data_IF_898927822509
#
_entry.id   IF_898927822509
#
_cell.length_a   1.000
_cell.length_b   1.000
_cell.length_c   1.000
_cell.angle_alpha   90.00
_cell.angle_beta   90.00
_cell.angle_gamma   90.00
#
_symmetry.space_group_name_H-M   'P 1'
#
loop_
_entity.id
_entity.type
_entity.pdbx_description
1 polymer ?
#
# COMPACT_ATOMS: atom_id res chain seq x y z
N UNK A 1 -3.25 -5.77 -18.21
CA UNK A 1 -3.39 -4.99 -17.16
C UNK A 1 -2.39 -5.23 -16.14
N UNK A 2 -1.17 -4.34 -15.39
CA UNK A 2 -0.38 -4.32 -14.81
C UNK A 2 -0.90 -5.15 -13.21
N UNK A 3 -0.35 -5.90 -12.85
CA UNK A 3 -1.03 -6.48 -11.32
C UNK A 3 0.43 -7.23 -10.68
N UNK A 4 -0.11 -7.19 -9.07
CA UNK A 4 1.14 -7.05 -8.12
C UNK A 4 0.13 -7.60 -6.96
N UNK A 5 1.03 -9.21 -6.44
CA UNK A 5 0.77 -9.65 -5.19
C UNK A 5 0.76 -8.90 -4.06
N UNK A 6 0.20 -8.94 -2.95
CA UNK A 6 0.83 -8.21 -1.53
C UNK A 6 1.67 -9.67 -1.27
N UNK A 7 2.38 -8.58 -0.77
CA UNK A 7 3.92 -9.43 0.24
C UNK A 7 3.34 -10.27 1.62
N UNK A 8 2.07 -9.55 2.01
CA UNK A 8 1.43 -10.25 3.21
C UNK A 8 1.03 -11.20 3.18
N UNK A 9 -0.10 -11.28 2.14
CA UNK A 9 -1.33 -12.07 2.00
C UNK A 9 -1.43 -12.33 0.55
N UNK A 10 -2.84 -13.10 0.05
CA UNK A 10 -3.08 -13.31 -1.36
C UNK A 10 -3.84 -12.56 -2.24
N UNK A 11 -3.94 -11.29 -1.66
CA UNK A 11 -4.25 -10.21 -2.31
C UNK A 11 -3.42 -10.05 -3.80
N UNK A 12 -4.50 -9.49 -4.65
CA UNK A 12 -3.61 -8.90 -5.81
C UNK A 12 -4.22 -7.41 -6.54
N UNK A 13 -3.44 -6.39 -6.29
CA UNK A 13 -3.60 -5.01 -6.79
C UNK A 13 -3.49 -5.31 -8.15
N UNK A 14 -4.62 -4.21 -8.50
CA UNK A 14 -4.44 -4.40 -10.21
C UNK A 14 -4.87 -2.62 -10.45
N UNK A 15 -4.22 -2.40 -11.66
CA UNK A 15 -5.17 -0.88 -12.02
C UNK A 15 -4.27 -1.01 -13.68
N UNK A 16 -5.04 0.27 -14.49
CA UNK A 16 -4.74 0.21 -15.69
C UNK A 16 -3.89 0.74 -16.10
N UNK A 17 -2.51 1.16 -15.24
CA UNK A 17 -0.99 1.88 -15.79
C UNK A 17 -0.77 1.13 -14.07
N UNK A 18 1.19 0.97 -14.39
CA UNK A 18 1.44 0.62 -12.78
C UNK A 18 1.64 1.07 -12.15
N UNK A 19 1.36 2.86 -11.87
CA UNK A 19 1.29 4.13 -10.83
C UNK A 19 -0.27 3.45 -10.53
N UNK A 20 -1.11 3.24 -10.79
CA UNK A 20 -2.04 2.59 -9.94
C UNK A 20 -2.07 1.49 -9.75
N UNK A 21 -1.73 0.43 -10.24
CA UNK A 21 -1.53 -0.84 -9.43
C UNK A 21 -0.91 -0.95 -8.43
N UNK A 22 0.20 -0.11 -8.33
CA UNK A 22 1.29 0.37 -7.18
C UNK A 22 0.19 0.93 -5.99
N UNK A 23 -0.43 1.88 -6.53
CA UNK A 23 -1.11 2.63 -5.34
C UNK A 23 -2.13 1.60 -4.86
N UNK A 24 -2.94 1.07 -5.61
CA UNK A 24 -3.85 0.07 -5.04
C UNK A 24 -3.23 -1.03 -4.42
N UNK A 25 -2.10 -1.55 -4.33
CA UNK A 25 -1.54 -2.35 -3.48
C UNK A 25 -0.87 -1.74 -2.48
N UNK A 26 -0.25 -0.74 -2.35
CA UNK A 26 0.32 -0.15 -1.40
C UNK A 26 -0.90 0.62 -0.44
N UNK A 27 -2.45 0.65 -0.80
CA UNK A 27 -3.42 1.62 0.06
C UNK A 27 -3.27 0.04 0.59
N UNK A 28 -4.09 -1.49 0.29
CA UNK A 28 -4.18 -2.54 0.68
C UNK A 28 -3.51 -2.85 1.65
N UNK A 29 -1.88 -2.77 1.77
CA UNK A 29 -1.01 -2.45 2.80
C UNK A 29 -1.34 -2.25 3.85
N UNK A 30 -1.26 -0.98 3.76
CA UNK A 30 -1.72 0.18 4.92
C UNK A 30 -3.03 0.10 5.21
N UNK A 31 -3.79 -0.74 4.83
CA UNK A 31 -5.06 -0.80 5.30
C UNK A 31 -4.99 -1.86 6.29
N UNK A 32 -4.91 -3.01 5.50
CA UNK A 32 -4.82 -4.77 6.57
C UNK A 32 -3.91 -5.37 7.12
N UNK A 33 -2.62 -4.32 6.92
CA UNK A 33 -0.97 -5.32 7.04
C UNK A 33 0.18 -4.01 7.55
N UNK A 34 -0.46 -3.17 8.25
CA UNK A 34 0.36 -1.73 8.85
C UNK A 34 0.64 -2.40 10.08
N UNK A 35 0.31 -3.43 10.95
CA UNK A 35 1.36 -4.10 12.12
C UNK A 35 2.22 -4.25 11.33
N UNK A 36 2.19 -5.30 10.12
CA UNK A 36 3.53 -5.15 9.78
C UNK A 36 4.65 -4.31 8.96
N UNK A 37 3.76 -3.64 8.65
CA UNK A 37 4.64 -2.46 7.81
C UNK A 37 5.42 -1.56 9.11
N UNK A 38 4.52 -1.13 10.24
CA UNK A 38 5.33 -0.81 11.26
C UNK A 38 6.62 -1.70 11.93
N UNK A 39 6.89 -2.82 11.21
CA UNK A 39 8.03 -3.25 11.89
C UNK A 39 8.98 -2.92 10.86
N UNK A 40 8.51 -3.24 9.52
CA UNK A 40 9.92 -3.19 8.22
C UNK A 40 9.93 -1.56 8.02
N UNK A 41 8.74 -1.28 8.18
CA UNK A 41 9.22 0.69 7.63
C UNK A 41 9.51 1.50 9.21
N UNK A 42 10.59 2.32 8.64
CA UNK A 42 10.71 3.46 9.67
C UNK A 42 9.10 4.13 10.33
N UNK A 43 9.22 4.97 11.06
CA UNK A 43 7.75 5.83 11.25
C UNK A 43 7.48 7.09 10.33
N UNK A 44 8.94 7.30 9.86
CA UNK A 44 8.86 8.82 9.11
C UNK A 44 8.23 8.26 7.75
N UNK A 45 8.92 6.97 7.28
CA UNK A 45 8.66 6.60 5.77
C UNK A 45 7.23 6.24 5.85
N UNK A 46 6.75 5.42 6.55
CA UNK A 46 5.26 5.26 6.80
C UNK A 46 4.70 5.78 7.19
N UNK A 47 4.80 6.99 7.22
CA UNK A 47 4.18 8.22 7.57
C UNK A 47 3.69 9.21 5.79
N UNK A 48 4.95 9.05 5.28
CA UNK A 48 4.91 9.28 3.91
C UNK A 48 4.27 8.82 3.18
N UNK A 49 4.13 7.15 3.13
CA UNK A 49 3.12 6.63 2.35
C UNK A 49 1.88 6.35 2.41
N UNK A 50 1.45 6.64 3.99
CA UNK A 50 0.37 7.02 4.29
C UNK A 50 -0.38 7.97 3.74
N UNK A 51 0.31 9.22 3.34
CA UNK A 51 0.18 10.54 3.54
C UNK A 51 -0.32 10.38 1.62
N UNK A 52 0.31 9.89 0.91
CA UNK A 52 0.53 9.42 -0.74
C UNK A 52 -0.53 8.31 -0.69
N UNK A 53 -0.74 7.28 -0.61
CA UNK A 53 -1.75 6.14 -0.64
C UNK A 53 -3.43 6.31 -0.08
N UNK A 54 -2.80 7.01 1.19
CA UNK A 54 -4.19 6.71 1.63
C UNK A 54 -4.94 8.14 1.86
N UNK A 55 -6.51 8.04 1.22
CA UNK A 55 -7.37 9.56 1.31
C UNK A 55 -7.27 10.36 2.98
N UNK A 56 -6.81 11.66 2.85
CA UNK A 56 -6.75 12.09 3.87
C UNK A 56 -8.28 12.39 4.48
N UNK A 57 -8.45 12.16 6.03
CA UNK A 57 -9.53 12.82 6.71
C UNK A 57 -9.91 14.09 7.05
N UNK A 58 -10.68 14.39 6.49
CA UNK A 58 -11.31 15.88 7.05
C UNK A 58 -12.40 16.01 8.18
#
# INVERSE_FOLDING_TARGET
>A
MPCIMCSYCEYIGQGETMEDMWANARRHELEEHLPEMENEYDPEDLKDLKDMYLPKEE
#
